data_IF_949844787307
#
_entry.id   IF_949844787307
#
_cell.length_a   1.000
_cell.length_b   1.000
_cell.length_c   1.000
_cell.angle_alpha   90.00
_cell.angle_beta   90.00
_cell.angle_gamma   90.00
#
_symmetry.space_group_name_H-M   'P 1'
#
loop_
_entity.id
_entity.type
_entity.pdbx_description
1 polymer ?
#
# COMPACT_ATOMS: atom_id res chain seq x y z
N UNK A 1 11.94 -7.42 -77.84
CA UNK A 1 12.82 -8.63 -77.14
C UNK A 1 13.29 -7.77 -75.52
N UNK A 2 12.80 -8.76 -74.82
CA UNK A 2 12.42 -8.64 -73.51
C UNK A 2 13.79 -8.93 -72.55
N UNK A 3 13.93 -8.14 -71.49
CA UNK A 3 15.02 -8.48 -71.05
C UNK A 3 15.05 -8.16 -69.45
N UNK A 4 14.74 -9.36 -68.73
CA UNK A 4 14.14 -9.59 -67.48
C UNK A 4 15.59 -9.49 -66.41
N UNK A 5 15.66 -8.67 -65.37
CA UNK A 5 16.76 -8.54 -64.30
C UNK A 5 15.66 -8.44 -63.09
N UNK A 6 16.38 -9.95 -62.60
CA UNK A 6 16.26 -10.94 -61.52
C UNK A 6 16.69 -10.09 -60.41
N UNK A 7 16.08 -9.68 -59.61
CA UNK A 7 16.81 -9.16 -58.29
C UNK A 7 15.94 -10.00 -57.09
N UNK A 8 16.72 -10.54 -56.60
CA UNK A 8 17.08 -11.50 -55.55
C UNK A 8 16.59 -10.65 -54.28
N UNK A 9 15.41 -11.41 -53.46
CA UNK A 9 15.69 -10.87 -52.25
C UNK A 9 16.37 -11.43 -50.84
N UNK A 10 17.36 -10.84 -50.52
CA UNK A 10 17.57 -10.90 -49.26
C UNK A 10 17.08 -11.33 -48.36
N UNK A 11 16.31 -12.08 -47.35
CA UNK A 11 15.80 -12.16 -46.20
C UNK A 11 16.35 -11.92 -44.97
N UNK A 12 16.70 -10.59 -44.27
CA UNK A 12 17.02 -10.32 -43.35
C UNK A 12 16.20 -10.32 -41.72
N UNK A 13 16.61 -11.61 -41.00
CA UNK A 13 15.59 -12.23 -40.27
C UNK A 13 16.89 -11.37 -39.27
N UNK A 14 16.35 -10.55 -38.60
CA UNK A 14 16.86 -10.01 -37.26
C UNK A 14 15.65 -10.45 -36.11
N UNK A 15 16.46 -11.52 -35.55
CA UNK A 15 15.85 -11.63 -34.34
C UNK A 15 15.80 -10.72 -33.43
N UNK A 16 14.58 -10.23 -32.85
CA UNK A 16 14.51 -9.12 -31.66
C UNK A 16 14.47 -10.62 -30.26
N UNK A 17 15.47 -10.46 -29.79
CA UNK A 17 15.40 -10.69 -28.81
C UNK A 17 15.43 -9.81 -27.81
N UNK A 18 13.87 -10.28 -27.18
CA UNK A 18 12.89 -9.66 -25.95
C UNK A 18 13.96 -9.79 -24.68
N UNK A 19 14.54 -8.64 -24.23
CA UNK A 19 14.80 -8.74 -23.10
C UNK A 19 13.50 -8.65 -21.94
N UNK A 20 13.98 -9.97 -20.83
CA UNK A 20 12.51 -9.90 -20.28
C UNK A 20 13.27 -8.88 -19.65
N UNK A 21 12.39 -8.08 -19.37
CA UNK A 21 12.70 -7.13 -18.04
C UNK A 21 12.21 -7.72 -16.67
N UNK A 22 13.04 -7.91 -15.81
CA UNK A 22 12.90 -8.01 -14.42
C UNK A 22 11.69 -7.79 -13.82
N UNK A 23 10.78 -7.49 -14.32
CA UNK A 23 9.62 -6.87 -13.59
C UNK A 23 9.12 -7.08 -12.51
N UNK A 24 9.63 -6.59 -11.01
CA UNK A 24 9.50 -6.72 -9.75
C UNK A 24 7.73 -7.15 -9.45
N UNK A 25 7.42 -8.14 -8.95
CA UNK A 25 5.95 -8.10 -8.66
C UNK A 25 4.70 -6.98 -7.92
N UNK A 26 4.14 -7.19 -9.49
CA UNK A 26 2.76 -6.44 -8.45
C UNK A 26 2.94 -5.66 -7.29
N UNK A 27 2.45 -5.03 -6.77
CA UNK A 27 1.64 -4.49 -5.50
C UNK A 27 0.77 -4.88 -5.10
N UNK A 28 0.75 -5.65 -3.90
CA UNK A 28 -0.88 -5.74 -3.25
C UNK A 28 -1.27 -5.09 -2.79
N UNK A 29 -0.33 -3.97 -2.15
CA UNK A 29 -0.71 -2.87 -0.99
C UNK A 29 0.14 -1.68 -0.96
N UNK A 30 -1.24 -0.50 -1.32
CA UNK A 30 -0.03 0.64 -1.34
C UNK A 30 -0.41 1.44 -0.18
N UNK A 31 0.28 2.07 0.41
CA UNK A 31 0.83 2.82 1.67
C UNK A 31 1.31 4.32 1.36
N UNK A 32 -0.27 4.90 1.32
CA UNK A 32 -0.18 6.44 0.98
C UNK A 32 -0.07 7.43 1.87
N UNK A 33 1.00 8.34 1.98
CA UNK A 33 1.00 9.83 2.60
C UNK A 33 0.62 10.72 2.96
N UNK A 34 -0.23 12.16 3.17
CA UNK A 34 0.07 13.23 2.67
C UNK A 34 1.07 14.27 2.41
N UNK A 35 2.30 13.56 3.42
CA UNK A 35 3.35 14.53 3.48
C UNK A 35 4.66 13.44 3.16
N UNK A 36 5.79 14.00 2.58
CA UNK A 36 7.11 12.98 3.29
C UNK A 36 7.41 12.92 4.66
N UNK A 37 6.85 13.70 5.28
CA UNK A 37 7.06 13.87 6.84
C UNK A 37 6.90 12.63 7.65
N UNK A 38 5.84 12.13 7.20
CA UNK A 38 4.88 11.35 7.24
C UNK A 38 5.60 10.04 7.55
N UNK A 39 6.58 9.70 6.74
CA UNK A 39 7.45 8.30 6.16
C UNK A 39 8.19 7.90 7.40
N UNK A 40 7.94 8.82 8.29
CA UNK A 40 8.57 8.28 9.54
C UNK A 40 7.69 7.35 10.30
N UNK A 41 6.76 7.77 10.62
CA UNK A 41 5.47 7.20 10.75
C UNK A 41 4.95 5.73 10.05
N UNK A 42 5.09 6.33 9.04
CA UNK A 42 4.59 4.88 7.79
C UNK A 42 5.28 4.03 7.48
N UNK A 43 6.64 4.39 7.68
CA UNK A 43 7.60 3.26 7.23
C UNK A 43 7.61 1.83 8.02
N UNK A 44 6.33 2.09 9.61
CA UNK A 44 6.48 0.97 10.21
C UNK A 44 5.54 0.10 9.76
N UNK A 45 4.63 0.08 8.65
CA UNK A 45 3.89 -0.42 7.61
C UNK A 45 4.48 -1.23 6.33
N UNK A 46 5.66 -0.82 5.93
CA UNK A 46 6.23 -1.25 5.03
C UNK A 46 7.10 -2.22 5.69
N UNK A 47 8.18 -1.74 6.62
CA UNK A 47 8.68 -2.46 7.35
C UNK A 47 8.11 -3.63 7.69
N UNK A 48 6.74 -4.26 7.93
CA UNK A 48 6.17 -5.13 7.98
C UNK A 48 5.70 -5.92 6.65
N UNK A 49 5.30 -5.36 5.85
CA UNK A 49 5.12 -5.81 4.59
C UNK A 49 6.63 -6.84 4.01
N UNK A 50 7.64 -5.73 4.05
CA UNK A 50 9.15 -6.30 3.74
C UNK A 50 9.86 -7.65 4.36
N UNK A 51 9.12 -7.71 5.65
CA UNK A 51 8.90 -8.75 6.39
C UNK A 51 8.20 -9.83 6.53
N UNK A 52 7.41 -9.77 5.81
CA UNK A 52 6.06 -10.66 5.41
C UNK A 52 6.31 -11.25 4.36
N UNK A 53 7.38 -10.72 2.93
CA UNK A 53 7.75 -10.59 1.80
C UNK A 53 6.59 -10.25 0.77
N UNK A 54 5.45 -9.41 1.43
CA UNK A 54 4.25 -8.69 0.51
C UNK A 54 4.69 -7.52 -0.53
N UNK A 55 4.45 -7.46 -1.54
CA UNK A 55 5.11 -6.76 -2.44
C UNK A 55 3.82 -5.47 -2.41
N UNK A 56 4.31 -4.49 -2.20
CA UNK A 56 3.78 -3.32 -1.72
C UNK A 56 4.46 -2.11 -2.16
N UNK A 57 4.14 -0.78 -2.55
CA UNK A 57 4.42 0.61 -2.90
C UNK A 57 3.69 2.04 -1.43
N UNK A 58 5.22 2.33 -1.97
CA UNK A 58 5.28 3.39 -0.81
C UNK A 58 5.14 4.90 -1.79
N UNK A 59 3.32 5.74 -1.56
CA UNK A 59 3.75 6.73 -2.45
C UNK A 59 3.26 8.30 -1.39
N UNK A 60 3.78 9.45 -1.73
CA UNK A 60 3.66 10.50 -1.26
C UNK A 60 2.16 10.98 -2.22
N UNK A 61 0.97 11.19 -1.77
CA UNK A 61 -0.10 11.68 -2.37
C UNK A 61 -0.63 12.91 -1.45
N UNK A 62 -1.36 14.19 -1.69
CA UNK A 62 -1.74 14.93 -0.60
C UNK A 62 -3.37 15.16 -1.02
N UNK A 63 -4.15 14.85 -0.33
CA UNK A 63 -5.80 15.09 -0.55
C UNK A 63 -6.15 16.98 -1.30
N UNK A 64 -5.56 17.40 -0.12
CA UNK A 64 -5.16 18.33 -0.73
C UNK A 64 -4.63 19.07 -1.20
N UNK A 65 -3.46 18.77 -1.59
CA UNK A 65 -2.37 19.93 -2.62
C UNK A 65 -2.09 18.89 -3.88
N UNK A 66 -2.18 17.63 -4.06
CA UNK A 66 -2.46 16.81 -4.79
C UNK A 66 -3.77 16.28 -5.56
N UNK A 67 -5.07 16.93 -5.27
CA UNK A 67 -6.18 16.22 -5.08
C UNK A 67 -6.46 15.03 -6.88
N UNK A 68 -6.12 15.56 -7.64
CA UNK A 68 -6.70 15.06 -8.97
C UNK A 68 -5.15 13.66 -9.51
N UNK A 69 -4.03 13.77 -8.77
CA UNK A 69 -3.32 12.58 -8.29
C UNK A 69 -3.78 11.54 -7.47
N UNK A 70 -4.60 11.72 -6.56
CA UNK A 70 -5.38 10.56 -5.78
C UNK A 70 -6.07 10.20 -6.66
N UNK A 71 -7.17 11.45 -7.18
CA UNK A 71 -7.89 10.66 -8.12
C UNK A 71 -7.30 9.49 -9.26
N UNK A 72 -6.49 9.98 -9.94
CA UNK A 72 -5.77 9.35 -10.97
C UNK A 72 -5.25 7.66 -9.93
N UNK A 73 -4.52 7.64 -9.09
CA UNK A 73 -3.94 6.81 -8.23
C UNK A 73 -4.81 5.54 -8.07
N UNK A 74 -6.28 6.16 -7.55
CA UNK A 74 -7.79 5.48 -6.83
C UNK A 74 -8.12 4.57 -7.97
N UNK A 75 -8.04 5.41 -9.33
CA UNK A 75 -9.34 4.90 -10.53
C UNK A 75 -8.16 4.05 -11.07
N UNK A 76 -6.96 3.88 -10.93
CA UNK A 76 -5.94 3.04 -11.55
C UNK A 76 -5.58 2.03 -10.60
N UNK A 77 -5.98 1.83 -9.04
CA UNK A 77 -4.98 1.10 -8.23
C UNK A 77 -5.43 -0.77 -8.33
N UNK A 78 -7.09 -0.73 -8.55
CA UNK A 78 -7.74 -2.62 -8.96
C UNK A 78 -6.46 -2.71 -10.38
N UNK A 79 -6.46 -2.08 -11.06
CA UNK A 79 -6.04 -2.80 -11.82
C UNK A 79 -4.34 -3.06 -12.45
N UNK A 80 -3.63 -2.21 -11.38
CA UNK A 80 -2.46 -2.32 -10.80
C UNK A 80 -2.22 -3.61 -9.94
N UNK A 81 -3.65 -3.93 -9.50
CA UNK A 81 -3.75 -5.47 -8.44
C UNK A 81 -3.48 -4.70 -6.81
N UNK A 82 -3.69 -3.75 -6.80
CA UNK A 82 -3.88 -3.19 -5.41
C UNK A 82 -4.97 -4.11 -4.83
N UNK A 83 -4.96 -4.95 -3.31
CA UNK A 83 -6.12 -5.20 -2.90
C UNK A 83 -6.45 -4.39 -1.13
N UNK A 84 -5.51 -3.65 -0.81
CA UNK A 84 -6.12 -2.91 0.11
C UNK A 84 -4.72 -1.96 0.14
N UNK A 85 -5.32 -0.49 0.54
CA UNK A 85 -4.35 1.23 0.73
C UNK A 85 -4.52 1.15 2.12
N UNK A 86 -3.69 1.81 2.43
CA UNK A 86 -3.22 2.15 3.95
C UNK A 86 -3.04 3.47 3.54
N UNK A 87 -3.53 4.79 4.59
CA UNK A 87 -3.39 5.74 4.38
C UNK A 87 -3.12 6.53 5.93
N UNK A 88 -2.13 6.99 5.43
CA UNK A 88 -1.62 8.04 6.76
C UNK A 88 -1.69 9.74 6.55
N UNK A 89 -2.23 10.28 7.52
CA UNK A 89 -2.42 11.69 7.11
C UNK A 89 -2.37 12.50 9.33
N UNK A 90 -2.11 13.35 9.01
CA UNK A 90 -1.82 14.37 10.40
C UNK A 90 -2.59 15.73 10.16
N UNK A 91 -3.18 16.03 11.47
CA UNK A 91 -4.01 17.52 11.36
C UNK A 91 -4.93 17.17 10.91
N UNK A 92 -5.63 17.65 9.50
CA UNK A 92 -7.00 17.75 9.15
C UNK A 92 -6.77 16.36 8.23
N UNK A 93 -6.75 15.26 8.83
CA UNK A 93 -6.03 14.16 8.32
C UNK A 93 -7.73 13.02 7.27
N UNK A 94 -7.60 13.98 5.98
CA UNK A 94 -8.44 14.06 5.37
C UNK A 94 -8.45 12.86 4.28
N UNK A 95 -7.20 12.08 4.15
CA UNK A 95 -6.51 11.79 2.65
C UNK A 95 -7.24 9.93 2.73
N UNK A 96 -7.37 9.22 4.21
CA UNK A 96 -8.25 8.15 3.90
C UNK A 96 -9.96 7.87 3.76
N UNK A 97 -10.40 9.19 3.99
CA UNK A 97 -11.68 9.57 3.87
C UNK A 97 -12.06 9.52 2.56
N UNK A 98 -10.88 10.84 1.53
CA UNK A 98 -11.38 11.19 0.74
C UNK A 98 -10.60 9.87 -0.54
N UNK A 99 -9.65 8.97 0.17
CA UNK A 99 -9.52 8.06 -0.73
C UNK A 99 -11.03 6.66 -0.65
N UNK A 100 -11.19 6.71 0.40
CA UNK A 100 -12.30 5.61 0.19
C UNK A 100 -13.66 5.91 -0.27
N UNK A 101 -13.41 7.28 -0.78
CA UNK A 101 -14.86 7.99 -1.60
C UNK A 101 -14.90 7.49 -2.71
N UNK A 102 -13.47 7.20 -3.39
CA UNK A 102 -13.00 6.80 -4.72
C UNK A 102 -12.91 5.35 -5.21
N UNK A 103 -12.88 4.70 -4.21
CA UNK A 103 -12.28 3.49 -4.55
C UNK A 103 -13.38 2.53 -3.54
N UNK A 104 -13.57 1.40 -4.25
CA UNK A 104 -14.30 0.28 -3.63
C UNK A 104 -13.36 -1.11 -2.37
N UNK A 105 -11.48 -0.37 -2.76
CA UNK A 105 -10.85 -1.56 -2.04
C UNK A 105 -10.96 -1.07 -0.64
N UNK A 106 -10.50 -2.03 0.42
CA UNK A 106 -10.78 -1.70 1.82
C UNK A 106 -9.54 -0.80 2.28
N UNK A 107 -9.80 0.68 2.72
CA UNK A 107 -9.42 1.51 3.20
C UNK A 107 -8.81 1.87 4.49
N UNK A 108 -7.56 1.09 4.99
CA UNK A 108 -7.24 1.57 6.55
C UNK A 108 -6.40 2.68 7.08
N UNK A 109 -7.04 3.27 7.69
CA UNK A 109 -6.55 4.69 7.99
C UNK A 109 -5.78 4.97 9.18
N UNK A 110 -4.38 5.23 8.83
CA UNK A 110 -3.13 5.44 9.87
C UNK A 110 -3.45 7.11 10.24
N UNK A 111 -4.00 7.57 12.12
CA UNK A 111 -4.13 8.80 12.14
C UNK A 111 -2.46 9.34 12.70
N UNK A 112 -1.57 10.33 11.82
CA UNK A 112 -0.28 10.71 12.49
C UNK A 112 -0.62 11.67 13.84
N UNK A 113 -0.02 11.83 14.61
CA UNK A 113 0.46 12.70 15.41
C UNK A 113 0.87 13.71 15.51
N UNK A 114 -0.11 14.67 15.29
CA UNK A 114 0.01 16.42 15.51
C UNK A 114 1.19 16.66 16.57
N UNK A 115 1.25 18.17 16.39
CA UNK A 115 1.96 18.91 17.28
C UNK A 115 1.09 19.49 18.40
N UNK A 116 0.03 20.11 18.12
CA UNK A 116 -1.40 20.81 18.95
C UNK A 116 -1.97 19.89 19.95
N UNK A 117 -2.53 18.80 18.94
CA UNK A 117 -3.44 18.13 19.83
C UNK A 117 -3.04 16.35 20.09
N UNK A 118 -2.07 16.33 19.93
CA UNK A 118 -0.72 14.90 19.81
C UNK A 118 -2.08 13.82 18.88
N UNK A 119 -1.94 14.24 17.90
CA UNK A 119 -3.10 13.47 16.87
C UNK A 119 -4.41 13.00 17.33
N UNK A 120 -5.17 13.86 18.08
CA UNK A 120 -6.32 13.78 18.68
C UNK A 120 -7.29 14.41 17.14
N UNK A 121 -6.73 15.21 16.81
CA UNK A 121 -7.57 15.92 15.48
C UNK A 121 -7.16 14.98 14.10
N UNK A 122 -6.03 14.06 14.12
CA UNK A 122 -5.98 13.30 13.13
C UNK A 122 -6.45 12.16 13.22
N UNK A 123 -6.95 11.98 14.51
CA UNK A 123 -8.22 10.38 14.79
C UNK A 123 -9.14 10.74 15.03
N UNK A 124 -10.06 11.77 15.04
CA UNK A 124 -10.90 12.17 14.57
C UNK A 124 -11.70 12.81 13.48
N UNK A 125 -10.91 13.46 12.53
CA UNK A 125 -10.82 13.44 11.59
C UNK A 125 -10.73 12.16 10.19
N UNK A 126 -10.20 11.35 10.69
CA UNK A 126 -10.15 9.82 10.14
C UNK A 126 -11.16 9.36 10.58
N UNK A 127 -11.75 8.98 11.91
CA UNK A 127 -12.54 7.77 12.04
C UNK A 127 -14.01 8.50 12.17
N UNK A 128 -14.28 9.70 12.30
CA UNK A 128 -15.54 9.90 12.06
C UNK A 128 -15.94 10.04 10.99
N UNK A 129 -16.37 8.98 9.57
CA UNK A 129 -17.23 9.16 8.67
C UNK A 129 -18.50 8.81 8.70
N UNK A 130 -19.20 9.37 7.20
CA UNK A 130 -20.71 9.34 6.76
C UNK A 130 -20.63 7.77 6.47
N UNK A 131 -21.62 7.16 7.27
CA UNK A 131 -22.26 6.38 6.77
C UNK A 131 -22.42 5.86 5.28
N UNK A 132 -21.86 5.20 4.84
CA UNK A 132 -22.11 4.33 3.53
C UNK A 132 -20.36 4.09 2.91
N UNK A 133 -19.65 5.37 3.56
CA UNK A 133 -18.34 5.24 3.00
C UNK A 133 -16.81 5.18 4.52
N UNK A 134 -17.05 4.00 4.37
CA UNK A 134 -16.07 3.42 5.53
C UNK A 134 -14.73 3.63 5.61
N UNK A 135 -13.86 3.62 6.48
CA UNK A 135 -12.81 3.83 6.40
C UNK A 135 -12.28 2.80 8.00
N UNK A 136 -11.21 2.13 7.87
CA UNK A 136 -11.04 0.89 8.66
C UNK A 136 -10.29 1.57 9.66
N UNK A 137 -10.24 2.83 10.71
CA UNK A 137 -9.07 3.89 11.34
C UNK A 137 -8.64 2.98 12.60
N UNK A 138 -6.69 2.57 12.21
CA UNK A 138 -6.18 2.45 13.23
C UNK A 138 -5.71 2.64 14.09
N UNK A 139 -4.65 2.83 15.50
CA UNK A 139 -4.44 3.79 16.78
C UNK A 139 -3.31 4.59 15.55
N UNK A 140 -2.76 5.99 16.20
CA UNK A 140 -2.27 6.79 16.13
C UNK A 140 -1.06 6.46 16.45
N UNK A 141 0.18 7.23 15.17
CA UNK A 141 1.04 6.73 15.09
C UNK A 141 1.78 5.88 14.57
N UNK A 142 2.91 5.08 14.88
CA UNK A 142 3.48 3.74 14.58
C UNK A 142 3.25 2.40 14.52
N UNK A 143 2.48 2.40 15.56
CA UNK A 143 1.55 1.10 16.29
C UNK A 143 0.76 1.28 15.65
N UNK A 144 -0.25 2.50 15.07
CA UNK A 144 -0.96 1.87 14.06
C UNK A 144 -0.91 1.59 12.57
N UNK A 145 0.28 2.16 12.29
CA UNK A 145 1.04 1.94 11.04
C UNK A 145 1.36 0.47 10.83
N UNK A 146 2.08 -0.25 11.82
CA UNK A 146 2.07 -1.49 12.37
C UNK A 146 1.09 -2.39 12.20
N UNK A 147 -0.03 -2.04 12.80
CA UNK A 147 -1.16 -2.54 13.10
C UNK A 147 -2.11 -2.59 11.49
N UNK A 148 -1.66 -1.51 10.92
CA UNK A 148 -2.59 -1.47 9.69
C UNK A 148 -1.96 -2.12 8.21
N UNK A 149 -0.61 -3.12 8.41
CA UNK A 149 0.04 -3.89 7.87
C UNK A 149 -0.46 -5.07 7.84
N UNK A 150 -0.45 -5.39 9.52
CA UNK A 150 -1.06 -6.21 9.76
C UNK A 150 -2.34 -7.11 9.40
N UNK A 151 -3.05 -5.93 9.59
CA UNK A 151 -4.62 -6.14 9.33
C UNK A 151 -4.32 -5.88 7.35
N UNK A 152 -4.20 -5.29 6.75
CA UNK A 152 -3.99 -5.50 5.29
C UNK A 152 -3.47 -7.21 5.41
N UNK A 153 -2.78 -7.70 5.69
CA UNK A 153 -2.55 -9.13 5.75
C UNK A 153 -3.64 -10.13 6.30
N UNK A 154 -4.26 -9.68 7.00
CA UNK A 154 -5.13 -10.27 7.45
C UNK A 154 -6.32 -10.69 6.64
N UNK A 155 -6.60 -8.91 5.60
CA UNK A 155 -8.07 -9.25 5.11
C UNK A 155 -7.50 -10.60 3.54
N UNK A 156 -6.51 -10.18 3.13
CA UNK A 156 -5.40 -10.75 2.06
C UNK A 156 -5.75 -12.49 2.94
N UNK A 157 -5.10 -12.83 3.55
CA UNK A 157 -5.39 -13.63 4.56
C UNK A 157 -6.83 -14.63 4.29
N UNK A 158 -7.96 -13.80 4.25
CA UNK A 158 -9.19 -14.83 4.11
C UNK A 158 -8.76 -15.76 3.12
N UNK A 159 -8.39 -15.09 1.95
CA UNK A 159 -8.57 -15.84 0.43
C UNK A 159 -6.98 -16.66 0.05
N UNK A 160 -6.05 -16.09 0.81
CA UNK A 160 -4.59 -16.76 0.54
C UNK A 160 -3.98 -17.75 2.12
N UNK A 161 -3.91 -19.12 2.02
CA UNK A 161 -3.48 -19.79 3.06
C UNK A 161 -2.05 -19.47 3.76
N UNK A 162 -1.03 -18.77 2.92
CA UNK A 162 0.34 -19.01 3.06
C UNK A 162 0.22 -17.56 4.17
N UNK A 163 -0.67 -16.46 3.74
CA UNK A 163 -0.53 -15.20 4.51
C UNK A 163 -1.16 -15.71 5.79
N UNK A 164 -1.88 -16.41 6.33
CA UNK A 164 -2.28 -16.91 7.55
C UNK A 164 -1.69 -17.78 8.28
N UNK A 165 -0.87 -18.60 7.86
CA UNK A 165 0.55 -19.26 8.19
C UNK A 165 1.41 -18.16 9.16
N UNK A 166 1.70 -17.40 7.86
CA UNK A 166 2.85 -16.29 8.49
C UNK A 166 1.94 -15.47 9.59
N UNK A 167 0.79 -15.02 9.23
CA UNK A 167 0.46 -14.32 10.64
C UNK A 167 0.24 -15.00 12.02
N UNK A 168 0.55 -16.39 11.99
CA UNK A 168 0.45 -17.12 13.06
C UNK A 168 1.51 -17.54 13.45
N UNK A 169 2.30 -17.80 12.34
CA UNK A 169 4.08 -17.43 13.06
C UNK A 169 4.34 -16.37 14.32
N UNK A 170 3.87 -15.21 13.36
CA UNK A 170 4.08 -14.00 13.74
C UNK A 170 3.72 -13.83 15.28
N UNK A 171 2.51 -14.07 15.64
CA UNK A 171 2.20 -14.29 16.91
C UNK A 171 2.33 -15.02 17.96
N UNK A 172 3.06 -16.56 16.98
CA UNK A 172 3.89 -17.54 18.11
C UNK A 172 4.95 -16.47 18.41
N UNK A 173 5.52 -16.23 17.84
CA UNK A 173 7.09 -15.71 18.07
C UNK A 173 6.90 -14.38 18.94
N UNK A 174 5.88 -13.80 18.67
CA UNK A 174 5.57 -12.62 19.65
C UNK A 174 5.31 -13.10 20.74
N UNK A 175 4.44 -14.42 21.14
CA UNK A 175 3.88 -14.59 22.24
C UNK A 175 5.48 -15.11 23.00
N UNK A 176 6.20 -16.12 22.68
CA UNK A 176 7.30 -16.32 22.94
C UNK A 176 8.32 -15.44 23.17
N UNK A 177 8.67 -14.38 23.04
CA UNK A 177 9.40 -13.18 23.02
C UNK A 177 8.79 -12.47 24.18
N UNK A 178 7.15 -12.26 24.72
CA UNK A 178 6.98 -12.07 25.83
C UNK A 178 7.31 -13.07 27.07
N UNK A 179 6.89 -14.73 26.55
CA UNK A 179 6.64 -15.08 27.80
C UNK A 179 7.99 -15.51 28.35
N UNK A 180 9.61 -14.51 27.54
CA UNK A 180 11.12 -15.00 28.08
C UNK A 180 11.48 -13.56 29.14
N UNK A 181 10.79 -12.91 28.68
CA UNK A 181 11.04 -11.38 29.29
C UNK A 181 10.63 -11.51 30.47
N UNK A 182 11.96 -11.51 31.30
CA UNK A 182 12.28 -10.99 32.82
C UNK A 182 12.35 -9.43 33.57
N UNK A 183 11.77 -9.17 34.27
CA UNK A 183 11.55 -8.03 35.26
C UNK A 183 13.26 -8.25 35.50
N UNK A 184 13.82 -6.54 35.57
CA UNK A 184 15.37 -6.31 35.79
C UNK A 184 15.42 -6.63 37.87
#
# INVERSE_FOLDING_TARGET
MANQVSRSRKDNKAGKASAAKDTAPAPLVSVIMGSKSDWETMKAASDVFTEFGIPHECRVISAHRTPELLMEFTATAEDRGIEVIIAGAGGAAHLAGVTAAHTILPVLGVPIESKALKGMDSLLSTVQMPGGIPVGTLAIGSAGAKNAALFAIAIMGTKRARFREKLKDYREKMKRKLAEETLP
#
